data_IF_678011038218
#
_entry.id   IF_678011038218
#
_cell.length_a   1.000
_cell.length_b   1.000
_cell.length_c   1.000
_cell.angle_alpha   90.00
_cell.angle_beta   90.00
_cell.angle_gamma   90.00
#
_symmetry.space_group_name_H-M   'P 1'
#
loop_
_entity.id
_entity.type
_entity.pdbx_description
1 polymer ?
#
# COMPACT_ATOMS: atom_id res chain seq x y z
N UNK A 1 10.34 19.83 19.31
CA UNK A 1 10.28 18.27 19.50
C UNK A 1 8.88 17.79 19.17
N UNK A 2 8.37 17.08 18.04
CA UNK A 2 7.11 16.36 17.88
C UNK A 2 6.78 15.03 19.13
N UNK A 3 7.06 15.42 19.89
CA UNK A 3 6.85 14.32 20.75
C UNK A 3 7.02 12.54 20.23
N UNK A 4 7.97 12.54 19.05
CA UNK A 4 7.96 11.35 18.24
C UNK A 4 6.48 10.87 17.82
N UNK A 5 6.23 11.81 17.47
CA UNK A 5 4.47 12.02 16.87
C UNK A 5 4.51 11.95 15.39
N UNK A 6 3.96 10.86 14.17
CA UNK A 6 3.67 11.32 12.74
C UNK A 6 2.10 12.17 12.47
N UNK A 7 3.35 12.74 11.21
CA UNK A 7 1.13 13.39 11.28
C UNK A 7 1.32 13.67 9.39
N UNK A 8 -0.08 13.32 8.85
CA UNK A 8 -0.26 14.25 7.23
C UNK A 8 -1.03 15.34 7.60
N UNK A 9 -0.70 16.68 7.21
CA UNK A 9 -1.00 17.64 7.13
C UNK A 9 -1.29 17.99 5.62
N UNK A 10 -2.75 18.92 5.61
CA UNK A 10 -3.20 19.14 4.30
C UNK A 10 -2.20 20.13 4.01
N UNK A 11 -1.79 20.89 2.83
CA UNK A 11 -1.32 22.25 2.98
C UNK A 11 -2.18 23.49 2.82
N UNK A 12 -3.16 23.54 3.07
CA UNK A 12 -4.26 24.69 3.40
C UNK A 12 -4.92 23.95 5.01
N UNK A 13 -5.08 25.51 5.60
CA UNK A 13 -5.81 25.15 7.15
C UNK A 13 -7.55 24.94 6.71
N UNK A 14 -8.13 23.49 6.80
CA UNK A 14 -9.15 22.88 5.68
C UNK A 14 -10.04 23.13 7.27
N UNK A 15 -9.91 23.44 8.72
CA UNK A 15 -10.98 23.51 9.71
C UNK A 15 -10.66 24.09 10.25
N UNK A 16 -10.42 25.30 11.44
CA UNK A 16 -9.96 26.25 12.55
C UNK A 16 -10.61 25.67 13.72
N UNK A 17 -10.86 24.12 13.71
CA UNK A 17 -11.76 23.39 15.12
C UNK A 17 -10.04 22.25 14.65
N UNK A 18 -9.72 21.71 13.49
CA UNK A 18 -9.03 21.27 13.58
C UNK A 18 -7.55 21.18 14.88
N UNK A 19 -7.44 20.18 15.75
CA UNK A 19 -6.02 20.49 16.43
C UNK A 19 -4.93 19.03 15.81
N UNK A 20 -4.04 19.03 16.29
CA UNK A 20 -2.56 18.09 15.65
C UNK A 20 -2.85 16.54 15.67
N UNK A 21 -3.99 16.30 17.25
CA UNK A 21 -4.53 15.03 17.16
C UNK A 21 -4.89 14.50 15.87
N UNK A 22 -5.80 15.35 15.47
CA UNK A 22 -6.54 14.93 14.44
C UNK A 22 -6.03 14.49 13.07
N UNK A 23 -4.22 14.42 13.11
CA UNK A 23 -3.63 14.45 11.98
C UNK A 23 -2.34 13.30 12.10
N UNK A 24 -2.90 12.84 13.23
CA UNK A 24 -1.57 12.06 13.99
C UNK A 24 -2.02 10.39 12.95
N UNK A 25 -0.62 10.22 12.71
CA UNK A 25 -1.08 8.60 11.73
C UNK A 25 0.24 7.96 12.41
N UNK A 26 -0.46 6.67 12.53
CA UNK A 26 0.91 5.63 12.70
C UNK A 26 1.54 5.34 11.13
N UNK A 27 2.87 5.81 11.27
CA UNK A 27 3.84 6.31 10.49
C UNK A 27 4.65 4.61 9.26
N UNK A 28 4.02 4.03 9.99
CA UNK A 28 4.29 2.75 8.92
C UNK A 28 3.07 2.36 8.44
N UNK A 29 1.96 2.95 8.00
CA UNK A 29 0.85 2.78 7.13
C UNK A 29 0.83 4.12 6.16
N UNK A 30 2.01 4.49 6.25
CA UNK A 30 2.40 4.98 5.00
C UNK A 30 2.91 5.00 4.06
N UNK A 31 1.92 5.00 2.84
CA UNK A 31 2.40 3.82 1.59
C UNK A 31 2.84 5.03 0.55
N UNK A 32 3.84 4.73 -0.11
CA UNK A 32 3.80 5.18 -1.49
C UNK A 32 3.12 4.81 -2.81
N UNK A 33 2.56 5.65 -3.42
CA UNK A 33 1.98 5.24 -4.88
C UNK A 33 2.97 4.43 -5.95
N UNK A 34 2.45 3.42 -6.43
CA UNK A 34 3.89 2.75 -7.10
C UNK A 34 3.81 2.95 -8.27
N UNK A 35 2.75 3.81 -9.12
CA UNK A 35 2.19 4.85 -10.70
C UNK A 35 1.15 3.73 -10.89
N UNK A 36 1.23 2.70 -10.60
CA UNK A 36 0.12 1.14 -11.52
C UNK A 36 -1.26 1.57 -11.09
N UNK A 37 -2.12 0.77 -11.31
CA UNK A 37 -3.28 0.48 -11.35
C UNK A 37 -3.67 -0.54 -11.40
N UNK A 38 -4.83 -1.06 -10.91
CA UNK A 38 -5.45 -2.33 -11.06
C UNK A 38 -6.54 -2.35 -11.91
N UNK A 39 -6.94 -3.59 -11.88
CA UNK A 39 -7.90 -4.01 -12.71
C UNK A 39 -9.47 -3.23 -13.08
N UNK A 40 -9.47 -2.72 -11.76
CA UNK A 40 -10.66 -1.76 -11.75
C UNK A 40 -10.21 -0.06 -11.64
N UNK A 41 -8.73 0.49 -12.01
CA UNK A 41 -8.37 1.54 -11.81
C UNK A 41 -8.12 2.15 -10.85
N UNK A 42 -8.09 0.97 -9.61
CA UNK A 42 -7.54 1.65 -8.60
C UNK A 42 -6.14 1.48 -8.32
N UNK A 43 -5.67 2.59 -7.96
CA UNK A 43 -4.07 3.10 -7.77
C UNK A 43 -3.26 1.80 -6.67
N UNK A 44 -2.57 1.61 -6.75
CA UNK A 44 -1.52 0.51 -6.00
C UNK A 44 -0.50 1.59 -5.53
N UNK A 45 -0.57 1.15 -4.15
CA UNK A 45 0.45 1.41 -3.30
C UNK A 45 1.08 0.56 -2.49
N UNK A 46 2.45 0.64 -1.79
CA UNK A 46 3.05 0.19 -1.10
C UNK A 46 2.18 -0.49 -0.17
N UNK A 47 2.33 -2.22 0.62
CA UNK A 47 1.43 -2.11 1.53
C UNK A 47 0.51 -2.93 1.10
N UNK A 48 -0.32 -2.59 -0.43
CA UNK A 48 -1.47 -3.06 -0.85
C UNK A 48 -1.24 -4.66 -1.17
N UNK A 49 -2.62 -5.48 -0.93
CA UNK A 49 -2.63 -6.73 -1.48
C UNK A 49 -3.51 -6.94 -2.80
N UNK A 50 -2.95 -7.14 -3.65
CA UNK A 50 -3.60 -7.94 -4.81
C UNK A 50 -3.92 -9.29 -5.70
N UNK A 51 -5.11 -9.62 -5.73
CA UNK A 51 -5.35 -10.73 -6.25
C UNK A 51 -5.86 -10.98 -7.44
N UNK A 52 -5.34 -12.47 -7.74
CA UNK A 52 -6.26 -12.62 -9.00
C UNK A 52 -6.62 -14.06 -8.83
N UNK A 53 -8.04 -14.65 -8.69
CA UNK A 53 -7.98 -16.23 -8.88
C UNK A 53 -7.95 -16.99 -7.24
N UNK A 54 -7.90 -16.34 -5.87
CA UNK A 54 -7.47 -16.32 -4.74
C UNK A 54 -6.06 -16.62 -4.95
N UNK A 55 -5.03 -16.39 -5.91
CA UNK A 55 -3.65 -15.53 -5.45
C UNK A 55 -3.22 -14.65 -5.66
N UNK A 56 -2.76 -14.13 -4.17
CA UNK A 56 -2.59 -13.38 -3.59
C UNK A 56 -1.07 -12.35 -3.19
N UNK A 57 -0.76 -11.29 -3.47
CA UNK A 57 0.97 -10.59 -3.66
C UNK A 57 0.50 -9.50 -2.63
N UNK A 58 1.57 -8.70 -1.66
CA UNK A 58 1.87 -7.98 -0.98
C UNK A 58 2.54 -7.36 -1.84
N UNK A 59 2.32 -5.86 -1.82
CA UNK A 59 3.37 -5.01 -2.58
C UNK A 59 4.08 -4.25 -1.87
N UNK A 60 5.49 -4.30 -2.02
CA UNK A 60 6.63 -3.92 -1.22
C UNK A 60 7.65 -3.10 -1.87
N UNK A 61 8.37 -2.32 -1.49
CA UNK A 61 9.71 -1.18 -2.14
C UNK A 61 11.30 -2.22 -1.65
N UNK A 62 11.66 -3.05 -2.75
CA UNK A 62 12.74 -3.67 -2.67
C UNK A 62 14.13 -2.41 -2.55
N UNK A 63 14.39 -2.13 -1.74
CA UNK A 63 15.25 -1.03 -1.14
C UNK A 63 16.74 -1.41 -2.25
N UNK A 64 17.63 -2.81 -2.17
CA UNK A 64 18.55 -3.85 -3.22
C UNK A 64 18.70 -2.97 -4.16
N UNK A 65 17.30 -3.67 -4.94
CA UNK A 65 16.77 -3.39 -6.41
C UNK A 65 16.02 -2.15 -6.96
N UNK A 66 15.64 -1.16 -5.79
CA UNK A 66 15.09 0.06 -5.93
C UNK A 66 13.97 0.29 -6.67
N UNK A 67 13.05 -0.49 -6.12
CA UNK A 67 11.60 -0.56 -7.15
C UNK A 67 10.70 -1.48 -6.04
N UNK A 68 9.65 -1.08 -7.06
CA UNK A 68 8.66 -2.35 -6.22
C UNK A 68 8.50 -3.83 -6.80
N UNK A 69 8.03 -4.50 -6.03
CA UNK A 69 7.64 -6.23 -6.09
C UNK A 69 6.67 -6.52 -5.32
N UNK A 70 6.01 -7.22 -6.27
CA UNK A 70 5.10 -8.20 -5.88
C UNK A 70 5.35 -9.86 -5.02
N UNK A 71 4.90 -9.66 -3.74
CA UNK A 71 5.61 -11.04 -3.13
C UNK A 71 4.49 -12.07 -2.51
N UNK A 72 4.65 -13.19 -2.67
CA UNK A 72 3.72 -14.22 -2.82
C UNK A 72 4.54 -15.34 -1.98
N UNK A 73 4.66 -15.31 -0.55
CA UNK A 73 5.60 -16.30 0.83
C UNK A 73 6.91 -15.87 0.08
N UNK A 74 7.88 -16.63 0.02
CA UNK A 74 9.43 -16.59 -0.29
C UNK A 74 9.67 -15.69 -1.95
N UNK A 75 8.65 -15.92 -2.71
CA UNK A 75 8.62 -15.80 -3.94
C UNK A 75 8.37 -13.81 -4.16
N UNK A 76 9.64 -13.35 -4.90
CA UNK A 76 9.52 -12.12 -5.29
C UNK A 76 9.66 -11.41 -6.47
N UNK A 77 8.00 -10.93 -7.40
CA UNK A 77 8.43 -10.55 -8.55
C UNK A 77 8.11 -8.76 -8.74
N UNK A 78 8.78 -9.27 -10.08
CA UNK A 78 9.14 -6.99 -10.84
C UNK A 78 7.30 -7.20 -10.62
N UNK A 79 6.67 -5.49 -9.87
CA UNK A 79 5.40 -5.48 -10.87
C UNK A 79 5.24 -4.47 -11.22
N UNK A 80 4.63 -4.82 -12.90
CA UNK A 80 4.53 -4.02 -13.95
C UNK A 80 3.02 -4.06 -14.55
N UNK A 81 2.52 -2.70 -14.97
CA UNK A 81 1.21 -2.45 -15.68
C UNK A 81 0.77 -3.72 -16.57
N UNK A 82 1.57 -3.98 -17.13
CA UNK A 82 0.98 -5.56 -18.24
C UNK A 82 0.73 -6.37 -17.24
N UNK A 83 1.58 -7.22 -16.46
CA UNK A 83 1.16 -7.92 -15.89
C UNK A 83 -0.15 -7.98 -15.16
N UNK A 84 -0.57 -6.96 -14.27
CA UNK A 84 -1.69 -6.64 -13.57
C UNK A 84 -2.91 -6.84 -14.49
N UNK A 85 -2.73 -6.27 -16.12
CA UNK A 85 -3.38 -6.29 -16.60
C UNK A 85 -3.97 -7.52 -17.23
N UNK A 86 -3.14 -8.45 -17.57
CA UNK A 86 -3.15 -9.97 -17.84
C UNK A 86 -3.68 -11.21 -17.05
N UNK A 87 -3.42 -10.42 -15.64
CA UNK A 87 -4.22 -11.66 -15.19
C UNK A 87 -5.11 -10.84 -14.02
N UNK A 88 -5.61 -9.61 -14.89
CA UNK A 88 -6.70 -8.80 -14.23
C UNK A 88 -6.47 -8.41 -12.38
N UNK A 89 -5.30 -8.26 -12.47
CA UNK A 89 -5.08 -7.95 -10.40
C UNK A 89 -5.98 -6.99 -9.80
N UNK A 90 -6.54 -7.37 -8.90
CA UNK A 90 -7.40 -6.28 -8.12
C UNK A 90 -7.09 -6.10 -6.41
N UNK A 91 -7.10 -4.93 -6.41
CA UNK A 91 -6.98 -4.29 -4.44
C UNK A 91 -7.81 -5.04 -4.02
N UNK A 92 -7.63 -6.17 -2.69
CA UNK A 92 -8.59 -6.57 -1.66
C UNK A 92 -8.44 -6.09 -0.53
N UNK A 93 -7.00 -5.30 -0.20
CA UNK A 93 -6.64 -5.19 1.22
C UNK A 93 -5.62 -4.45 1.19
N UNK A 94 -4.98 -4.11 2.13
CA UNK A 94 -3.43 -3.79 2.88
C UNK A 94 -3.03 -4.53 4.05
N UNK A 95 -1.92 -4.68 4.21
CA UNK A 95 -1.14 -5.13 5.26
C UNK A 95 -1.73 -5.10 6.38
N UNK A 96 -2.01 -3.49 6.92
CA UNK A 96 -2.12 -2.79 8.35
C UNK A 96 -3.28 -3.03 8.13
N UNK A 97 -4.52 -3.16 7.55
CA UNK A 97 -6.23 -3.59 7.85
C UNK A 97 -6.73 -4.55 7.46
N UNK A 98 -5.89 -5.57 6.77
CA UNK A 98 -6.21 -6.29 6.60
C UNK A 98 -5.39 -7.93 6.49
N UNK A 99 -5.03 -7.92 7.82
CA UNK A 99 -3.57 -9.29 7.94
C UNK A 99 -4.41 -10.38 7.68
N UNK A 100 -5.69 -11.27 7.98
CA UNK A 100 -6.01 -12.00 7.94
C UNK A 100 -6.12 -12.50 6.10
N UNK A 101 -5.49 -11.91 5.32
CA UNK A 101 -5.52 -11.95 3.83
C UNK A 101 -4.30 -12.84 3.91
N UNK A 102 -3.49 -12.62 4.65
CA UNK A 102 -1.88 -12.86 4.38
C UNK A 102 -1.34 -13.87 5.21
N UNK A 103 -2.39 -14.21 6.29
CA UNK A 103 -1.98 -15.05 7.40
C UNK A 103 -2.68 -16.56 6.10
N UNK A 104 -1.68 -17.61 5.89
CA UNK A 104 -2.17 -18.89 5.94
C UNK A 104 -1.76 -19.38 7.11
N UNK A 105 -2.96 -19.84 7.12
CA UNK A 105 -2.86 -21.27 8.17
C UNK A 105 -1.72 -22.41 8.03
#
# INVERSE_FOLDING_TARGET
MNRGEHFISPDEFVNPLASYEDYVIDADTVGQYTGLKDAKGKRIFEGDIIESNGCRHSILYNDREARFEAVFGDIQCSIIQRWIDEFKKVVVGNVYENKELIETK
#
